data_IF_842316892439
#
_entry.id   IF_842316892439
#
_cell.length_a   1.000
_cell.length_b   1.000
_cell.length_c   1.000
_cell.angle_alpha   90.00
_cell.angle_beta   90.00
_cell.angle_gamma   90.00
#
_symmetry.space_group_name_H-M   'P 1'
#
loop_
_entity.id
_entity.type
_entity.pdbx_description
1 polymer ?
#
# COMPACT_ATOMS: atom_id res chain seq x y z
N UNK A 1 8.88 -16.64 -1.86
CA UNK A 1 8.37 -15.35 -3.05
C UNK A 1 8.48 -14.73 -3.96
N UNK A 2 10.17 -14.08 -3.44
CA UNK A 2 10.29 -12.92 -4.60
C UNK A 2 11.23 -14.00 -6.02
N UNK A 3 11.97 -14.62 -5.69
CA UNK A 3 13.00 -15.32 -6.98
C UNK A 3 12.19 -15.52 -8.33
N UNK A 4 10.89 -16.04 -8.18
CA UNK A 4 9.77 -16.01 -9.36
C UNK A 4 9.64 -14.77 -10.30
N UNK A 5 9.34 -13.78 -9.11
CA UNK A 5 9.45 -12.28 -10.01
C UNK A 5 10.52 -11.28 -10.22
N UNK A 6 11.49 -11.28 -9.25
CA UNK A 6 12.54 -11.13 -10.35
C UNK A 6 13.26 -11.93 -11.59
N UNK A 7 12.86 -12.70 -11.96
CA UNK A 7 12.84 -13.47 -13.41
C UNK A 7 12.15 -12.52 -14.39
N UNK A 8 11.27 -12.76 -13.80
CA UNK A 8 9.79 -11.72 -14.67
C UNK A 8 10.17 -10.45 -14.75
N UNK A 9 10.68 -9.79 -13.70
CA UNK A 9 10.96 -8.26 -13.87
C UNK A 9 12.29 -8.31 -14.90
N UNK A 10 13.38 -9.07 -14.77
CA UNK A 10 14.38 -9.07 -15.15
C UNK A 10 14.39 -9.30 -17.10
N UNK A 11 13.20 -10.25 -17.04
CA UNK A 11 12.70 -10.47 -19.10
C UNK A 11 12.35 -9.29 -18.82
N UNK A 12 11.02 -8.53 -18.52
CA UNK A 12 10.36 -7.59 -18.89
C UNK A 12 11.39 -5.78 -18.91
N UNK A 13 11.82 -5.63 -18.23
CA UNK A 13 12.56 -4.74 -18.31
C UNK A 13 13.10 -4.50 -19.70
N UNK A 14 13.96 -4.95 -20.67
CA UNK A 14 14.20 -4.71 -21.82
C UNK A 14 12.88 -4.46 -22.45
N UNK A 15 12.18 -5.28 -22.22
CA UNK A 15 10.86 -5.26 -23.44
C UNK A 15 9.76 -4.14 -23.46
N UNK A 16 9.86 -3.45 -22.30
CA UNK A 16 9.63 -2.05 -21.78
C UNK A 16 9.53 -1.07 -22.78
N UNK A 17 11.11 -0.24 -22.82
CA UNK A 17 11.29 0.51 -23.50
C UNK A 17 11.29 0.52 -25.13
N UNK A 18 11.08 -1.15 -25.58
CA UNK A 18 10.81 -1.34 -27.01
C UNK A 18 9.44 -1.19 -27.02
N UNK A 19 8.72 -1.65 -26.35
CA UNK A 19 7.09 -1.06 -26.80
C UNK A 19 6.97 0.33 -26.62
N UNK A 20 7.92 1.68 -25.61
CA UNK A 20 7.76 2.90 -25.28
C UNK A 20 8.17 3.50 -26.84
N UNK A 21 8.70 2.72 -27.53
CA UNK A 21 8.79 3.83 -28.66
C UNK A 21 7.85 3.67 -29.72
N UNK A 22 6.74 3.46 -29.80
CA UNK A 22 5.75 2.92 -30.83
C UNK A 22 4.44 4.25 -29.96
N UNK A 23 3.82 5.31 -30.25
CA UNK A 23 2.76 6.09 -29.75
C UNK A 23 1.56 5.87 -29.12
N UNK A 24 1.11 4.42 -29.60
CA UNK A 24 0.04 3.95 -29.46
C UNK A 24 0.46 2.75 -28.20
N UNK A 25 1.57 2.25 -28.38
CA UNK A 25 1.73 1.32 -26.98
C UNK A 25 2.05 2.29 -25.87
N UNK A 26 2.72 3.07 -26.03
CA UNK A 26 3.00 4.00 -24.71
C UNK A 26 1.71 4.82 -24.27
N UNK A 27 0.59 4.97 -25.43
CA UNK A 27 -0.28 5.49 -24.79
C UNK A 27 -1.28 4.70 -23.73
N UNK A 28 -1.16 2.88 -24.29
CA UNK A 28 -2.07 1.79 -23.59
C UNK A 28 -1.30 2.13 -22.04
N UNK A 29 0.48 1.90 -22.35
CA UNK A 29 0.99 1.42 -21.02
C UNK A 29 0.44 2.66 -20.29
N UNK A 30 0.99 4.17 -20.69
CA UNK A 30 -0.20 5.16 -19.54
C UNK A 30 -1.50 4.80 -19.18
N UNK A 31 -2.18 4.46 -19.88
CA UNK A 31 -3.73 4.05 -19.64
C UNK A 31 -3.67 2.70 -18.69
N UNK A 32 -2.92 1.92 -18.79
CA UNK A 32 -2.43 0.81 -17.56
C UNK A 32 -2.37 1.37 -16.22
N UNK A 33 -1.36 2.29 -16.18
CA UNK A 33 -0.62 2.45 -15.02
C UNK A 33 -1.51 3.58 -14.41
N UNK A 34 -2.28 4.60 -14.99
CA UNK A 34 -3.80 5.17 -14.44
C UNK A 34 -4.52 4.55 -14.17
N UNK A 35 -5.08 3.25 -14.85
CA UNK A 35 -5.98 2.45 -14.36
C UNK A 35 -5.37 1.61 -13.11
N UNK A 36 -4.34 1.16 -13.25
CA UNK A 36 -3.73 0.69 -11.44
C UNK A 36 -3.17 1.27 -10.56
N UNK A 37 -3.08 3.00 -10.83
CA UNK A 37 -2.81 3.78 -9.36
C UNK A 37 -4.82 4.22 -9.49
N UNK A 38 -5.84 3.76 -10.60
CA UNK A 38 -6.98 4.28 -9.49
C UNK A 38 -7.27 3.12 -8.98
N UNK A 39 -7.34 1.44 -9.54
CA UNK A 39 -7.56 0.56 -8.17
C UNK A 39 -6.82 0.31 -7.05
N UNK A 40 -5.63 0.86 -7.03
CA UNK A 40 -4.52 1.25 -5.83
C UNK A 40 -5.66 1.95 -4.96
N UNK A 41 -5.88 3.04 -5.21
CA UNK A 41 -6.58 3.88 -4.83
C UNK A 41 -7.91 4.01 -3.96
N UNK A 42 -8.98 3.14 -5.10
CA UNK A 42 -10.02 2.26 -4.40
C UNK A 42 -9.96 1.71 -3.94
N UNK A 43 -8.50 0.91 -4.06
CA UNK A 43 -8.42 -0.29 -2.54
C UNK A 43 -8.13 -0.47 -1.26
N UNK A 44 -7.34 1.14 -1.54
CA UNK A 44 -6.71 1.61 -0.54
C UNK A 44 -8.06 2.23 0.69
N UNK A 45 -8.78 3.07 -0.07
CA UNK A 45 -10.22 3.15 0.72
C UNK A 45 -11.22 2.59 1.09
N UNK A 46 -11.04 1.10 0.60
CA UNK A 46 -11.99 0.49 0.91
C UNK A 46 -11.55 -0.27 2.00
N UNK A 47 -10.50 -0.49 2.15
CA UNK A 47 -9.17 -1.42 3.24
C UNK A 47 -9.62 -0.08 4.52
N UNK A 48 -9.11 1.18 3.94
CA UNK A 48 -9.21 1.57 5.54
C UNK A 48 -10.95 1.93 6.19
N UNK A 49 -12.00 2.22 5.29
CA UNK A 49 -13.04 1.74 5.78
C UNK A 49 -13.35 0.58 6.53
N UNK A 50 -12.61 -0.28 5.60
CA UNK A 50 -12.75 -1.36 6.74
C UNK A 50 -11.91 -1.94 8.12
N UNK A 51 -11.33 -1.24 8.14
CA UNK A 51 -9.87 -0.92 9.09
C UNK A 51 -10.23 0.00 10.26
N UNK A 52 -10.97 1.22 9.84
CA UNK A 52 -11.37 2.84 10.86
C UNK A 52 -12.72 2.33 11.26
N UNK A 53 -12.95 1.22 11.90
CA UNK A 53 -14.32 0.77 12.50
C UNK A 53 -14.60 1.91 13.93
N UNK A 54 -13.81 2.77 14.57
CA UNK A 54 -13.70 3.27 16.01
C UNK A 54 -13.01 4.35 16.27
N UNK A 55 -13.27 5.06 16.94
CA UNK A 55 -12.20 6.11 17.40
C UNK A 55 -10.74 5.84 17.55
N UNK A 56 -10.51 4.71 18.49
CA UNK A 56 -9.18 4.48 18.70
C UNK A 56 -8.08 3.79 17.63
N UNK A 57 -9.28 3.53 16.39
CA UNK A 57 -8.85 2.97 15.34
C UNK A 57 -8.54 4.40 14.16
N UNK A 58 -9.18 5.44 14.31
CA UNK A 58 -9.17 6.64 14.07
C UNK A 58 -8.08 7.41 14.10
N UNK A 59 -7.51 7.13 15.28
CA UNK A 59 -6.68 8.24 16.76
C UNK A 59 -5.35 7.19 16.17
N UNK A 60 -5.23 5.68 15.76
CA UNK A 60 -4.48 5.32 15.27
C UNK A 60 -3.64 5.33 14.50
N UNK A 61 -4.99 5.63 13.63
CA UNK A 61 -4.55 6.18 11.92
C UNK A 61 -3.99 7.21 11.41
N UNK A 62 -4.68 8.32 12.65
CA UNK A 62 -3.56 9.86 12.52
C UNK A 62 -2.49 9.70 13.07
N UNK A 63 -2.03 9.70 14.03
CA UNK A 63 -0.64 9.19 14.38
C UNK A 63 0.05 8.56 13.64
N UNK A 64 -0.08 7.41 12.82
CA UNK A 64 0.72 6.45 12.17
C UNK A 64 0.75 7.38 10.68
N UNK A 65 0.06 8.00 10.41
CA UNK A 65 0.22 8.72 8.81
C UNK A 65 1.37 10.14 9.61
N UNK A 66 1.07 10.73 10.58
CA UNK A 66 2.02 11.62 11.03
C UNK A 66 3.15 11.17 11.56
N UNK A 67 3.54 10.05 11.99
CA UNK A 67 5.09 9.56 12.00
C UNK A 67 5.29 8.79 10.87
N UNK A 68 4.68 8.33 9.75
CA UNK A 68 5.37 8.26 8.19
C UNK A 68 5.77 9.33 7.82
N UNK A 69 4.75 10.55 7.85
CA UNK A 69 5.34 11.45 6.91
C UNK A 69 6.44 12.30 7.45
N UNK A 70 6.57 12.51 8.63
CA UNK A 70 7.43 13.43 9.76
C UNK A 70 8.48 12.51 10.19
N UNK A 71 8.42 10.93 10.16
CA UNK A 71 9.87 10.87 11.26
C UNK A 71 10.41 9.49 10.25
N UNK A 72 9.81 9.25 8.99
CA UNK A 72 9.97 8.01 7.93
C UNK A 72 10.40 6.92 8.28
N UNK A 73 9.71 6.79 9.49
CA UNK A 73 9.72 5.17 10.03
C UNK A 73 9.50 4.15 9.62
N UNK A 74 10.49 3.32 9.71
CA UNK A 74 10.28 2.17 9.18
C UNK A 74 8.96 1.26 9.04
N UNK A 75 7.91 0.48 8.20
CA UNK A 75 6.77 0.19 8.32
C UNK A 75 6.34 -0.99 8.95
N UNK A 76 7.52 -1.59 9.24
CA UNK A 76 8.21 -2.69 10.18
C UNK A 76 7.56 -2.31 11.89
N UNK A 77 8.01 -1.27 12.01
CA UNK A 77 8.02 -0.26 13.44
C UNK A 77 6.54 -0.18 13.76
N UNK A 78 5.91 0.64 13.00
CA UNK A 78 4.55 0.75 13.26
C UNK A 78 3.68 -0.18 12.78
N UNK A 79 3.62 -1.55 12.11
CA UNK A 79 2.54 -2.17 12.44
C UNK A 79 3.09 -2.98 13.62
N UNK A 80 4.07 -2.96 14.14
CA UNK A 80 4.35 -3.79 15.20
C UNK A 80 3.62 -2.95 16.23
N UNK A 81 4.36 -1.85 16.40
CA UNK A 81 3.49 -1.02 17.45
C UNK A 81 1.75 -0.71 17.08
N UNK A 82 0.84 -0.68 15.97
CA UNK A 82 -0.33 -0.76 16.00
C UNK A 82 -0.76 -2.17 15.90
N UNK A 83 -0.20 -3.02 15.96
CA UNK A 83 -0.82 -4.81 16.75
C UNK A 83 -0.73 -4.64 18.39
N UNK A 84 0.06 -4.43 19.13
CA UNK A 84 0.60 -4.22 20.15
C UNK A 84 -0.60 -3.09 20.95
N UNK A 85 -0.97 -2.34 20.34
CA UNK A 85 -1.63 -1.42 20.82
C UNK A 85 -3.06 -1.83 20.63
N UNK A 86 -3.55 -2.84 19.55
CA UNK A 86 -4.78 -3.37 18.75
C UNK A 86 -5.38 -4.60 20.00
N UNK A 87 -4.10 -5.47 20.41
CA UNK A 87 -4.26 -6.64 21.54
C UNK A 87 -4.57 -6.03 22.68
N UNK A 88 -4.03 -5.01 23.12
CA UNK A 88 -4.19 -4.40 24.72
C UNK A 88 -5.38 -3.75 24.56
N UNK A 89 -6.34 -3.23 23.59
CA UNK A 89 -7.55 -2.26 23.27
C UNK A 89 -8.04 -3.81 23.31
N UNK A 90 -8.11 -4.66 22.63
CA UNK A 90 -9.37 -5.62 22.77
C UNK A 90 -8.71 -6.54 23.68
N UNK A 91 -8.25 -6.51 24.75
CA UNK A 91 -8.07 -7.40 26.20
C UNK A 91 -9.04 -6.83 27.05
N UNK A 92 -9.23 -4.93 26.40
CA UNK A 92 -9.82 -3.66 27.68
C UNK A 92 -11.91 -4.16 27.57
N UNK A 93 -12.23 -4.54 26.11
CA UNK A 93 -13.28 -4.19 26.20
C UNK A 93 -14.27 -5.38 26.28
N UNK A 94 -13.32 -6.76 26.03
CA UNK A 94 -13.51 -7.91 26.60
C UNK A 94 -13.90 -8.50 27.75
N UNK A 95 -13.74 -7.48 29.18
CA UNK A 95 -14.13 -7.87 30.45
C UNK A 95 -14.83 -6.71 30.85
#
# INVERSE_FOLDING_TARGET
>A
IFLPAFLFVALSSPLVPFLRRSPIAAAFLDGLNVASLALMAVVTLQLGQAALVDWITVALAIASAIMLIRFRLNSVWLVLSGAIIGLLAFWWVKL
#
